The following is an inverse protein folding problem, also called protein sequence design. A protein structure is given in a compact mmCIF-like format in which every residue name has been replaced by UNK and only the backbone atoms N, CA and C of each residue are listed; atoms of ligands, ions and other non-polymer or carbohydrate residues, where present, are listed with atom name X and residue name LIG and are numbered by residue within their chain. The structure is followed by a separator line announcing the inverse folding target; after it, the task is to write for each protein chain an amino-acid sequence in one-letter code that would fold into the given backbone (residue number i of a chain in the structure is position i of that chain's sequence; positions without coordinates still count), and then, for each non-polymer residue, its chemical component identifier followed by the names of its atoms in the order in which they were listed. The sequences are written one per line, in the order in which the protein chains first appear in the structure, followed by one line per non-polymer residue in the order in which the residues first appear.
data_IF_606834498657
#
_entry.id   IF_606834498657
#
_cell.length_a   1.000
_cell.length_b   1.000
_cell.length_c   1.000
_cell.angle_alpha   90.00
_cell.angle_beta   90.00
_cell.angle_gamma   90.00
#
_symmetry.space_group_name_H-M   'P 1'
#
loop_
_entity.id
_entity.type
_entity.pdbx_description
1 polymer ?
#
# COMPACT_ATOMS: atom_id res chain seq x y z
N UNK A 1 -60.17 0.83 18.08
CA UNK A 1 -59.52 -0.83 17.57
C UNK A 1 -58.22 -0.52 17.16
N UNK A 2 -57.10 -0.93 17.33
CA UNK A 2 -55.47 -0.79 17.41
C UNK A 2 -55.17 -1.75 16.28
N UNK A 3 -54.84 -1.15 15.32
CA UNK A 3 -54.44 -0.98 14.03
C UNK A 3 -52.76 -1.50 14.12
N UNK A 4 -51.84 -2.78 13.87
CA UNK A 4 -51.09 -3.24 14.06
C UNK A 4 -50.31 -3.00 12.94
N UNK A 5 -49.13 -1.99 13.20
CA UNK A 5 -48.16 -2.07 12.34
C UNK A 5 -47.35 -3.33 11.96
N UNK A 6 -47.18 -3.82 11.07
CA UNK A 6 -46.26 -5.13 10.82
C UNK A 6 -44.91 -4.36 10.53
N UNK A 7 -43.70 -4.63 10.99
CA UNK A 7 -42.16 -4.25 10.68
C UNK A 7 -42.24 -6.26 10.35
N UNK A 8 -41.86 -5.54 8.59
CA UNK A 8 -41.28 -6.92 8.14
C UNK A 8 -40.20 -6.51 8.09
N UNK A 9 -38.77 -7.07 8.64
CA UNK A 9 -37.69 -6.64 9.09
C UNK A 9 -36.99 -7.63 7.53
N UNK A 10 -36.83 -7.19 6.62
CA UNK A 10 -36.48 -7.75 5.24
C UNK A 10 -34.75 -7.66 5.55
N UNK A 11 -34.65 -8.64 6.28
CA UNK A 11 -32.99 -9.28 6.65
C UNK A 11 -32.54 -9.49 5.38
N UNK A 12 -31.98 -8.63 3.84
CA UNK A 12 -31.15 -9.22 2.66
C UNK A 12 -29.77 -9.55 3.06
N UNK A 13 -29.80 -11.14 3.83
CA UNK A 13 -27.95 -11.22 3.56
C UNK A 13 -27.04 -11.30 2.41
N UNK A 14 -27.19 -10.24 1.72
CA UNK A 14 -26.09 -10.12 0.63
C UNK A 14 -24.66 -11.15 0.93
N UNK A 15 -25.02 -12.42 0.59
CA UNK A 15 -23.66 -13.43 0.26
C UNK A 15 -22.89 -12.66 -0.88
N UNK A 16 -22.09 -12.03 -0.48
CA UNK A 16 -21.10 -11.25 -1.46
C UNK A 16 -20.01 -12.67 -1.97
N UNK A 17 -19.62 -13.06 -2.91
CA UNK A 17 -18.85 -14.27 -3.94
C UNK A 17 -17.56 -13.70 -3.65
N UNK A 18 -16.63 -14.00 -2.61
CA UNK A 18 -15.64 -14.00 -3.02
C UNK A 18 -15.08 -14.88 -4.16
N UNK A 19 -14.92 -13.88 -4.74
CA UNK A 19 -14.39 -13.86 -6.19
C UNK A 19 -12.79 -13.57 -5.63
N UNK A 20 -11.95 -14.99 -6.16
CA UNK A 20 -10.03 -14.77 -6.39
C UNK A 20 -10.53 -14.16 -6.89
N UNK A 21 -9.88 -12.68 -6.32
CA UNK A 21 -9.22 -11.68 -7.02
C UNK A 21 -8.17 -11.92 -8.11
N UNK A 22 -8.43 -11.74 -9.57
CA UNK A 22 -6.93 -11.27 -10.25
C UNK A 22 -6.13 -10.34 -9.43
N UNK A 23 -5.05 -10.59 -9.89
CA UNK A 23 -4.28 -9.63 -9.03
C UNK A 23 -3.59 -9.00 -10.16
N UNK A 24 -4.17 -7.71 -9.74
CA UNK A 24 -4.17 -5.67 -10.23
C UNK A 24 -2.35 -5.61 -9.72
N UNK A 25 -1.98 -5.36 -11.04
CA UNK A 25 -0.65 -4.24 -10.52
C UNK A 25 -0.84 -3.41 -12.08
N UNK A 26 -0.61 -1.90 -11.13
CA UNK A 26 -0.69 -0.91 -12.40
C UNK A 26 0.64 -0.28 -11.65
N UNK A 27 1.21 0.02 -12.80
CA UNK A 27 2.14 0.72 -12.37
C UNK A 27 2.65 2.36 -13.17
N UNK A 28 2.35 3.25 -12.67
CA UNK A 28 1.94 4.39 -13.00
C UNK A 28 3.52 5.17 -13.15
N UNK A 29 4.30 4.92 -13.94
CA UNK A 29 5.58 5.40 -14.20
C UNK A 29 5.87 7.10 -13.87
N UNK A 30 4.42 8.17 -14.67
CA UNK A 30 4.82 8.98 -14.30
C UNK A 30 4.61 9.95 -13.19
N UNK A 31 3.71 9.05 -12.12
CA UNK A 31 3.43 9.43 -10.85
C UNK A 31 4.62 8.43 -9.46
N UNK A 32 5.14 8.25 -10.36
CA UNK A 32 5.71 6.94 -9.43
C UNK A 32 5.61 6.32 -8.58
N UNK A 33 4.23 5.60 -9.04
CA UNK A 33 3.05 5.25 -7.98
C UNK A 33 3.09 3.73 -8.86
N UNK A 34 2.77 2.38 -7.75
CA UNK A 34 2.16 1.39 -8.15
C UNK A 34 1.34 0.81 -7.23
N UNK A 35 0.30 0.51 -7.79
CA UNK A 35 -0.92 0.02 -7.21
C UNK A 35 -0.91 -2.08 -7.30
N UNK A 36 -1.25 -2.00 -6.29
CA UNK A 36 -1.19 -3.92 -6.70
C UNK A 36 -2.01 -4.57 -5.57
N UNK A 37 -2.18 -5.57 -5.88
CA UNK A 37 -3.45 -6.11 -4.55
C UNK A 37 -4.44 -7.11 -5.81
N UNK A 38 -5.61 -7.35 -5.00
CA UNK A 38 -7.09 -8.06 -5.66
C UNK A 38 -8.06 -7.21 -4.79
N UNK A 39 -9.12 -7.96 -4.82
CA UNK A 39 -10.75 -7.62 -4.80
C UNK A 39 -10.56 -7.51 -3.07
N UNK A 40 -9.72 -7.86 -1.94
CA UNK A 40 -9.68 -7.61 -1.16
C UNK A 40 -9.01 -6.63 -0.36
N UNK A 41 -7.47 -6.74 -0.82
CA UNK A 41 -6.67 -6.30 -0.20
C UNK A 41 -6.11 -5.27 -1.62
N UNK A 42 -5.65 -3.67 -1.38
CA UNK A 42 -5.30 -3.15 -2.64
C UNK A 42 -3.92 -2.10 -1.72
N UNK A 43 -2.85 -2.10 -2.00
CA UNK A 43 -1.83 -1.22 -2.10
C UNK A 43 -1.37 -0.30 -2.99
N UNK A 44 -1.09 0.41 -2.24
CA UNK A 44 -0.19 1.82 -2.93
C UNK A 44 0.92 2.10 -2.53
N UNK A 45 2.59 1.76 -3.14
CA UNK A 45 3.93 2.15 -3.25
C UNK A 45 3.84 3.71 -3.55
N UNK A 46 4.52 4.27 -3.18
CA UNK A 46 5.16 5.37 -3.53
C UNK A 46 6.84 5.09 -3.96
N UNK A 47 7.22 5.39 -4.79
CA UNK A 47 8.90 5.08 -5.40
C UNK A 47 9.54 6.31 -5.36
N UNK A 48 8.38 7.64 -5.58
CA UNK A 48 9.57 9.05 -5.94
C UNK A 48 10.40 9.65 -4.99
N UNK A 49 11.42 9.64 -5.04
CA UNK A 49 13.02 10.09 -3.80
C UNK A 49 12.18 9.79 -2.48
N UNK A 50 11.29 8.69 -2.07
CA UNK A 50 10.60 7.54 -1.15
C UNK A 50 10.09 6.24 -1.66
N UNK A 51 10.42 5.35 -0.73
CA UNK A 51 9.97 3.83 -0.81
C UNK A 51 8.59 3.66 0.09
N UNK A 52 7.81 3.98 0.30
CA UNK A 52 6.50 3.86 0.85
C UNK A 52 4.87 3.36 0.85
N UNK A 53 4.45 2.34 1.38
CA UNK A 53 3.06 1.94 0.85
C UNK A 53 2.21 3.24 1.29
N UNK A 54 2.08 4.20 1.17
CA UNK A 54 0.85 5.07 1.19
C UNK A 54 -0.87 4.99 1.17
N UNK A 55 -1.18 4.08 0.78
CA UNK A 55 -2.71 3.58 0.82
C UNK A 55 -2.28 1.96 1.25
N UNK A 56 -3.35 1.58 1.92
CA UNK A 56 -4.00 0.19 2.19
C UNK A 56 -5.56 -0.09 2.23
N UNK A 57 -6.16 -0.21 1.20
CA UNK A 57 -7.80 -0.36 0.77
C UNK A 57 -7.76 -2.49 1.57
N UNK A 58 -8.75 -2.33 2.09
CA UNK A 58 -9.23 -3.65 2.82
C UNK A 58 -10.87 -4.08 3.04
N UNK A 59 -11.05 -5.13 1.86
CA UNK A 59 -12.54 -5.27 1.79
C UNK A 59 -12.95 -3.95 1.07
N UNK A 60 -12.14 -3.04 0.19
CA UNK A 60 -12.80 -1.92 0.25
C UNK A 60 -13.25 -0.76 0.62
N UNK A 61 -12.55 -1.17 1.82
CA UNK A 61 -12.62 0.02 2.95
C UNK A 61 -11.24 0.45 2.96
N UNK A 62 -10.85 1.62 2.94
CA UNK A 62 -9.30 2.38 3.18
C UNK A 62 -9.31 2.15 4.55
N UNK A 63 -8.40 1.67 4.94
CA UNK A 63 -7.51 1.42 6.29
C UNK A 63 -6.25 1.81 6.36
N UNK A 64 -5.17 2.31 5.32
CA UNK A 64 -4.30 3.50 5.37
C UNK A 64 -4.31 4.25 4.32
N UNK A 65 -4.25 5.92 4.86
CA UNK A 65 -4.12 6.71 4.42
C UNK A 65 -3.43 8.21 4.61
N UNK A 66 -2.86 8.60 3.92
CA UNK A 66 -1.82 10.02 3.76
C UNK A 66 -0.54 9.61 4.70
N UNK A 67 0.25 10.70 5.46
CA UNK A 67 1.55 10.67 5.65
C UNK A 67 2.11 10.06 6.58
N UNK A 68 0.91 8.54 7.33
CA UNK A 68 1.19 7.12 8.26
C UNK A 68 1.89 6.48 7.23
N UNK A 69 2.21 6.11 6.05
CA UNK A 69 2.04 5.23 5.26
C UNK A 69 3.16 4.07 5.88
N UNK A 70 3.51 2.66 5.07
CA UNK A 70 4.18 1.93 5.74
C UNK A 70 5.58 2.15 5.24
N UNK A 71 6.70 1.95 5.78
CA UNK A 71 8.08 2.50 5.46
C UNK A 71 9.09 1.44 6.55
N UNK A 72 10.22 1.41 6.33
CA UNK A 72 11.33 0.95 7.12
C UNK A 72 12.12 1.97 7.78
N UNK A 73 12.54 2.18 8.68
CA UNK A 73 12.82 3.27 9.84
C UNK A 73 14.30 2.36 10.65
N UNK A 74 15.67 3.37 10.55
CA UNK A 74 16.70 2.72 11.33
C UNK A 74 17.18 4.14 12.04
N UNK A 75 16.68 3.44 13.20
CA UNK A 75 17.43 4.80 14.76
C UNK A 75 18.94 4.02 15.14
N UNK A 76 19.91 5.05 15.33
CA UNK A 76 21.32 4.58 15.47
C UNK A 76 21.44 6.09 16.69
N UNK A 77 22.56 5.81 17.46
CA UNK A 77 22.87 6.49 18.72
C UNK A 77 22.72 8.42 18.04
N UNK A 78 23.05 8.68 17.22
CA UNK A 78 23.18 9.92 16.35
C UNK A 78 22.01 10.32 15.14
N UNK A 79 21.34 9.78 15.04
CA UNK A 79 20.42 10.05 13.42
C UNK A 79 18.96 8.70 13.62
N UNK A 80 18.54 9.39 12.80
CA UNK A 80 17.64 8.41 12.57
C UNK A 80 17.34 8.27 10.85
N UNK A 81 16.73 7.50 10.19
CA UNK A 81 16.99 6.82 8.64
C UNK A 81 15.83 6.28 8.14
N UNK A 82 15.20 6.89 7.01
CA UNK A 82 14.10 6.15 6.69
C UNK A 82 14.24 6.30 5.32
N UNK A 83 12.89 4.85 4.82
CA UNK A 83 12.79 5.03 3.76
C UNK A 83 11.68 6.07 2.54
N UNK A 84 11.31 6.92 3.82
CA UNK A 84 10.21 8.09 3.31
C UNK A 84 11.99 9.09 2.69
N UNK A 85 12.42 9.30 3.12
CA UNK A 85 13.80 10.05 2.66
C UNK A 85 14.67 9.46 1.56
N UNK A 86 14.68 8.97 0.47
CA UNK A 86 15.73 8.37 -0.64
C UNK A 86 16.76 9.99 -0.99
N UNK A 87 18.02 9.73 -1.18
CA UNK A 87 18.73 10.46 -1.61
C UNK A 87 18.32 10.62 -3.44
N UNK A 88 17.91 9.53 -3.75
CA UNK A 88 17.33 9.10 -5.47
C UNK A 88 16.43 8.03 -5.46
N UNK A 89 15.75 7.87 -6.51
CA UNK A 89 14.90 7.07 -6.71
C UNK A 89 15.40 5.60 -7.18
N UNK A 90 14.60 4.44 -6.59
CA UNK A 90 14.92 3.41 -6.10
C UNK A 90 15.20 2.78 -7.91
N UNK A 91 15.35 1.59 -8.38
CA UNK A 91 15.58 1.02 -9.73
C UNK A 91 14.29 0.48 -9.57
N UNK A 92 12.91 0.28 -10.47
CA UNK A 92 11.73 -0.48 -10.21
C UNK A 92 11.79 -1.00 -11.61
N UNK A 93 11.11 -2.66 -11.55
CA UNK A 93 11.00 -3.47 -12.56
C UNK A 93 9.70 -4.20 -12.29
N UNK A 94 9.28 -4.19 -12.99
CA UNK A 94 7.48 -4.97 -13.66
C UNK A 94 8.04 -6.41 -14.37
N UNK A 95 7.46 -7.11 -13.65
CA UNK A 95 7.04 -8.39 -14.76
C UNK A 95 5.46 -8.60 -14.78
N UNK A 96 4.90 -9.78 -14.92
CA UNK A 96 3.59 -10.08 -14.87
C UNK A 96 3.13 -9.84 -13.89
N UNK A 97 3.52 -10.74 -12.65
CA UNK A 97 2.78 -10.85 -11.52
C UNK A 97 3.78 -10.24 -10.43
N UNK A 98 4.67 -9.63 -10.46
CA UNK A 98 6.02 -9.23 -9.66
C UNK A 98 6.11 -7.68 -9.93
N UNK A 99 6.76 -7.18 -8.94
CA UNK A 99 7.11 -5.77 -9.39
C UNK A 99 8.54 -6.01 -7.92
N UNK A 100 9.43 -5.22 -8.66
CA UNK A 100 11.03 -5.60 -7.94
C UNK A 100 11.31 -4.11 -8.04
N UNK A 101 11.53 -3.52 -6.66
CA UNK A 101 12.12 -2.31 -6.02
C UNK A 101 13.35 -2.68 -5.53
N UNK A 102 14.72 -2.07 -6.33
CA UNK A 102 16.27 -2.09 -5.77
C UNK A 102 16.65 -1.17 -5.61
N UNK A 103 18.02 -0.94 -5.06
CA UNK A 103 18.24 0.19 -4.40
C UNK A 103 17.72 1.51 -3.49
N UNK A 104 16.79 0.94 -2.78
CA UNK A 104 16.27 2.02 -1.80
C UNK A 104 17.26 2.20 -1.03
N UNK A 105 18.03 3.41 -1.50
CA UNK A 105 19.43 3.87 -0.49
C UNK A 105 18.72 5.38 0.72
N UNK A 106 18.75 4.81 1.99
CA UNK A 106 18.88 6.01 2.82
C UNK A 106 20.16 5.73 3.82
N UNK A 107 19.79 7.09 4.56
CA UNK A 107 21.19 7.15 5.35
C UNK A 107 22.41 8.02 4.98
N UNK A 108 23.33 8.14 5.61
CA UNK A 108 24.61 9.32 4.99
C UNK A 108 25.59 8.50 5.40
N UNK A 109 26.54 9.17 4.42
CA UNK A 109 28.26 8.73 5.25
C UNK A 109 28.29 7.37 5.15
N UNK A 110 29.25 6.75 6.02
CA UNK A 110 29.09 5.58 6.70
C UNK A 110 28.13 4.40 7.48
N UNK A 111 26.83 5.39 7.65
CA UNK A 111 25.28 5.07 7.93
C UNK A 111 24.72 4.50 6.51
N UNK A 112 24.80 4.47 5.72
CA UNK A 112 24.14 3.94 4.36
C UNK A 112 23.66 2.77 4.43
N UNK A 113 21.81 2.52 4.31
CA UNK A 113 21.05 1.44 4.42
C UNK A 113 20.82 1.28 3.13
N UNK A 114 21.01 0.34 2.43
CA UNK A 114 20.23 -0.47 1.17
C UNK A 114 19.09 -1.79 1.50
N UNK A 115 18.38 -1.43 0.74
CA UNK A 115 17.07 -2.06 0.88
C UNK A 115 16.60 -2.61 -0.83
N UNK A 116 16.04 -3.90 -1.15
CA UNK A 116 15.48 -4.26 -2.33
C UNK A 116 13.93 -5.00 -1.50
N UNK A 117 12.96 -4.71 -2.04
CA UNK A 117 11.92 -4.82 -1.98
C UNK A 117 10.73 -6.02 -3.06
#
# INVERSE_FOLDING_TARGET
MKNKWFCSGMLLLYFFPLSSGNILIDHQIETKSISFGNSTLQLTLEYGQQCVISQMILNGQQVLSGTAGIYSEVRTTTDTYSSRQLARDPIVKSGDHEIIIRNINYGRGKELIQENW
#
